data_IF_543987036892
#
_entry.id   IF_543987036892
#
_cell.length_a   1.000
_cell.length_b   1.000
_cell.length_c   1.000
_cell.angle_alpha   90.00
_cell.angle_beta   90.00
_cell.angle_gamma   90.00
#
_symmetry.space_group_name_H-M   'P 1'
#
loop_
_entity.id
_entity.type
_entity.pdbx_description
1 polymer ?
#
# COMPACT_ATOMS: atom_id res chain seq x y z
N UNK A 1 -1.02 22.52 -16.17
CA UNK A 1 -0.21 21.09 -16.87
C UNK A 1 0.71 20.58 -16.12
N UNK A 2 0.83 20.71 -14.79
CA UNK A 2 1.18 20.12 -13.69
C UNK A 2 0.67 18.65 -13.49
N UNK A 3 -0.74 18.64 -13.24
CA UNK A 3 -1.51 17.31 -12.87
C UNK A 3 -0.73 16.06 -13.94
N UNK A 4 -1.20 16.53 -15.32
CA UNK A 4 -0.91 15.34 -16.36
C UNK A 4 0.28 15.16 -16.93
N UNK A 5 1.73 16.16 -16.18
CA UNK A 5 2.48 15.14 -16.14
C UNK A 5 3.00 14.65 -15.30
N UNK A 6 2.26 14.98 -13.83
CA UNK A 6 2.51 13.71 -12.39
C UNK A 6 2.10 12.59 -12.71
N UNK A 7 0.73 12.82 -13.41
CA UNK A 7 -0.01 11.36 -13.96
C UNK A 7 0.97 10.53 -14.70
N UNK A 8 1.48 10.90 -16.08
CA UNK A 8 2.61 10.34 -16.60
C UNK A 8 3.42 9.66 -15.61
N UNK A 9 4.12 10.45 -14.71
CA UNK A 9 5.21 10.08 -13.68
C UNK A 9 5.16 9.16 -12.27
N UNK A 10 3.31 9.03 -11.84
CA UNK A 10 2.83 8.28 -11.30
C UNK A 10 2.58 6.71 -12.06
N UNK A 11 2.09 6.88 -13.16
CA UNK A 11 1.73 5.78 -14.15
C UNK A 11 3.16 5.23 -14.59
N UNK A 12 4.37 5.82 -14.47
CA UNK A 12 5.32 5.19 -15.05
C UNK A 12 6.13 4.04 -14.04
N UNK A 13 6.69 2.75 -14.32
CA UNK A 13 6.93 1.73 -13.52
C UNK A 13 7.89 2.78 -12.84
N UNK A 14 7.97 2.36 -11.09
CA UNK A 14 9.03 3.01 -10.49
C UNK A 14 9.89 1.71 -10.04
N UNK A 15 11.25 2.54 -11.57
CA UNK A 15 12.63 1.46 -11.71
C UNK A 15 13.37 2.54 -11.29
N UNK A 16 13.65 2.66 -9.61
CA UNK A 16 14.65 2.92 -8.98
C UNK A 16 14.81 2.70 -7.64
N UNK A 17 15.35 1.34 -7.44
CA UNK A 17 15.91 1.06 -6.06
C UNK A 17 17.16 0.40 -6.39
N UNK A 18 18.20 0.65 -6.91
CA UNK A 18 19.57 0.29 -7.11
C UNK A 18 19.66 -0.66 -5.81
N UNK A 19 20.25 -2.06 -6.41
CA UNK A 19 20.75 -3.37 -5.29
C UNK A 19 22.21 -2.94 -4.79
N UNK A 20 22.05 -2.38 -3.55
CA UNK A 20 23.65 -2.49 -2.57
C UNK A 20 24.06 -3.88 -2.89
N UNK A 21 25.02 -4.02 -3.49
CA UNK A 21 25.52 -5.50 -3.77
C UNK A 21 26.88 -5.24 -2.35
N UNK A 22 26.95 -6.68 -2.23
CA UNK A 22 28.44 -7.45 -2.01
C UNK A 22 28.51 -7.38 -0.18
N UNK A 23 28.47 -8.37 0.51
CA UNK A 23 29.69 -9.18 0.19
C UNK A 23 29.59 -10.34 1.29
N UNK A 24 29.54 -12.21 0.75
CA UNK A 24 29.95 -13.23 1.50
C UNK A 24 30.92 -13.01 2.77
N UNK A 25 30.46 -13.77 3.86
CA UNK A 25 31.47 -14.60 4.62
C UNK A 25 30.81 -15.51 5.32
N UNK A 26 30.86 -16.87 5.45
CA UNK A 26 30.47 -17.89 6.54
C UNK A 26 30.99 -18.02 7.97
N UNK A 27 30.02 -18.98 8.65
CA UNK A 27 30.52 -19.33 10.09
C UNK A 27 29.40 -20.18 10.53
N UNK A 28 29.33 -21.53 11.55
CA UNK A 28 28.34 -22.01 11.82
C UNK A 28 28.25 -21.93 13.25
N UNK A 29 26.78 -22.43 13.65
CA UNK A 29 26.40 -23.02 14.50
C UNK A 29 26.42 -23.09 16.17
N UNK A 30 25.68 -22.67 17.33
CA UNK A 30 25.08 -23.62 17.76
C UNK A 30 23.75 -23.44 19.15
N UNK A 31 22.97 -23.88 19.20
CA UNK A 31 21.45 -24.33 20.17
C UNK A 31 22.34 -23.64 21.34
N UNK A 32 21.46 -23.14 22.24
CA UNK A 32 20.81 -23.50 23.48
C UNK A 32 19.41 -22.40 23.58
N UNK A 33 18.02 -22.95 24.73
CA UNK A 33 17.17 -22.14 25.13
C UNK A 33 17.39 -21.77 26.38
N UNK A 34 16.51 -20.86 26.68
CA UNK A 34 15.73 -21.01 27.61
C UNK A 34 14.93 -19.41 27.92
N UNK A 35 13.73 -19.92 28.29
CA UNK A 35 12.93 -18.89 28.88
C UNK A 35 13.26 -18.04 29.76
N UNK A 36 12.96 -16.75 30.04
CA UNK A 36 12.72 -15.41 31.36
C UNK A 36 11.93 -14.94 31.11
N UNK A 37 10.35 -14.47 31.54
CA UNK A 37 9.87 -13.30 31.41
C UNK A 37 10.16 -11.76 32.02
N UNK A 38 10.88 -11.20 31.96
CA UNK A 38 10.87 -10.11 32.83
C UNK A 38 10.09 -8.94 32.09
N UNK A 39 9.42 -7.87 32.55
CA UNK A 39 8.95 -6.95 31.62
C UNK A 39 10.15 -5.64 31.79
N UNK A 40 10.30 -5.52 30.33
CA UNK A 40 11.03 -4.21 30.30
C UNK A 40 10.55 -3.39 28.99
N UNK A 41 9.54 -1.93 29.62
CA UNK A 41 9.42 -1.12 28.69
C UNK A 41 10.34 -0.58 28.31
N UNK A 42 11.62 -0.74 27.00
CA UNK A 42 12.63 -0.33 27.02
C UNK A 42 13.01 -0.30 25.25
N UNK A 43 12.86 0.85 24.89
CA UNK A 43 13.45 1.01 23.15
C UNK A 43 12.29 -0.15 22.18
N UNK A 44 11.21 0.69 22.07
CA UNK A 44 10.53 -0.11 20.94
C UNK A 44 11.33 1.04 19.58
N UNK A 45 13.03 0.75 19.31
CA UNK A 45 12.54 1.07 18.16
C UNK A 45 11.71 0.91 17.52
N UNK A 46 11.32 1.86 16.20
CA UNK A 46 10.45 1.86 15.06
C UNK A 46 10.83 0.30 14.73
N UNK A 47 10.41 -0.80 15.09
CA UNK A 47 9.93 -1.67 14.73
C UNK A 47 8.75 -1.78 13.83
N UNK A 48 8.68 -0.44 12.90
CA UNK A 48 7.84 -0.58 11.57
C UNK A 48 7.38 -2.04 10.89
N UNK A 49 7.09 -3.49 11.87
CA UNK A 49 6.34 -4.31 11.90
C UNK A 49 5.45 -4.07 10.25
N UNK A 50 5.60 -4.29 9.28
CA UNK A 50 4.12 -4.44 8.14
C UNK A 50 3.43 -5.24 9.03
N UNK A 51 2.49 -5.77 9.32
CA UNK A 51 1.86 -6.57 10.17
C UNK A 51 2.02 -7.52 9.26
N UNK A 52 2.66 -9.13 9.79
CA UNK A 52 2.84 -10.17 8.38
C UNK A 52 1.56 -10.11 8.54
N UNK A 53 0.15 -10.19 8.94
CA UNK A 53 -1.00 -10.44 8.42
C UNK A 53 -2.11 -9.94 7.63
N UNK A 54 -1.32 -8.72 7.02
CA UNK A 54 -1.79 -8.11 5.72
C UNK A 54 -1.12 -8.62 4.69
N UNK A 55 -0.13 -9.65 4.55
CA UNK A 55 0.79 -10.56 3.47
C UNK A 55 0.29 -11.69 3.91
N UNK A 56 0.01 -12.22 2.99
CA UNK A 56 0.18 -14.08 2.53
C UNK A 56 1.48 -14.39 2.22
N UNK A 57 2.24 -15.44 2.68
CA UNK A 57 3.55 -15.72 2.21
C UNK A 57 3.45 -16.97 1.09
N UNK A 58 4.34 -16.49 -0.26
CA UNK A 58 4.07 -17.09 -1.59
C UNK A 58 2.63 -16.73 -2.21
N UNK A 59 2.99 -16.47 -3.23
CA UNK A 59 1.99 -16.45 -4.67
C UNK A 59 1.63 -18.10 -4.66
N UNK A 60 0.51 -18.74 -4.91
CA UNK A 60 -0.14 -19.81 -5.60
C UNK A 60 -0.14 -20.51 -3.95
N UNK A 61 -0.23 -19.63 -2.59
CA UNK A 61 -0.24 -20.04 -1.46
C UNK A 61 -1.72 -20.73 -1.56
N UNK A 62 -2.88 -21.41 -0.93
CA UNK A 62 -3.73 -21.76 -0.58
C UNK A 62 -4.32 -21.09 0.54
N UNK A 63 -5.00 -20.46 0.75
CA UNK A 63 -5.59 -20.11 2.04
C UNK A 63 -7.08 -20.27 2.14
N UNK A 64 -8.03 -20.60 3.47
CA UNK A 64 -9.33 -20.34 2.95
C UNK A 64 -9.65 -18.76 2.78
N UNK A 65 -11.26 -19.03 2.12
CA UNK A 65 -11.37 -17.42 1.59
C UNK A 65 -11.86 -16.98 3.07
N UNK A 66 -11.99 -15.66 2.91
CA UNK A 66 -12.12 -15.02 4.18
C UNK A 66 -13.87 -14.44 3.88
N UNK A 67 -14.34 -14.23 5.13
CA UNK A 67 -16.23 -13.83 5.46
C UNK A 67 -16.12 -12.70 5.13
N UNK A 68 -17.75 -11.93 4.99
CA UNK A 68 -17.60 -10.67 4.53
C UNK A 68 -17.32 -9.64 5.77
N UNK A 69 -17.52 -10.24 6.89
CA UNK A 69 -16.86 -10.01 8.23
C UNK A 69 -15.23 -9.69 8.32
N UNK A 70 -14.54 -10.71 8.50
CA UNK A 70 -13.14 -10.74 7.89
C UNK A 70 -12.79 -9.87 6.80
N UNK A 71 -13.47 -9.73 5.91
CA UNK A 71 -12.80 -9.17 4.96
C UNK A 71 -13.04 -7.51 5.23
N UNK A 72 -13.89 -7.09 6.00
CA UNK A 72 -14.09 -5.51 6.89
C UNK A 72 -13.10 -5.29 7.80
N UNK A 73 -12.84 -6.61 8.52
CA UNK A 73 -11.54 -6.77 9.36
C UNK A 73 -10.27 -6.13 8.79
N UNK A 74 -10.08 -7.06 7.29
CA UNK A 74 -8.94 -6.11 6.92
C UNK A 74 -8.77 -4.90 6.08
N UNK A 75 -10.27 -3.72 6.31
CA UNK A 75 -9.58 -2.58 6.21
C UNK A 75 -9.36 -1.71 7.66
N UNK A 76 -9.85 -2.15 8.70
CA UNK A 76 -9.28 -1.85 10.54
C UNK A 76 -7.86 -2.02 10.46
N UNK A 77 -7.32 -3.50 9.64
CA UNK A 77 -5.77 -3.73 9.80
C UNK A 77 -4.94 -2.59 9.01
N UNK A 78 -5.63 -2.99 7.65
CA UNK A 78 -4.87 -1.62 6.51
C UNK A 78 -4.79 -0.30 6.88
N UNK A 79 -5.80 0.21 7.64
CA UNK A 79 -6.31 1.72 8.12
C UNK A 79 -5.28 1.82 9.43
N UNK A 80 -5.48 1.07 10.35
CA UNK A 80 -4.73 1.01 11.73
C UNK A 80 -3.06 1.06 11.35
N UNK A 81 -2.88 0.40 10.04
CA UNK A 81 -1.10 -0.30 9.76
C UNK A 81 -0.09 1.59 9.87
N UNK A 82 0.64 1.73 10.50
CA UNK A 82 1.37 3.08 9.96
C UNK A 82 2.07 3.29 9.07
N UNK A 83 2.35 1.95 8.31
CA UNK A 83 2.73 2.48 6.93
C UNK A 83 1.52 3.25 6.15
N UNK A 84 0.60 3.09 6.02
CA UNK A 84 -0.80 3.78 5.54
C UNK A 84 -0.35 5.59 6.06
N UNK A 85 -0.80 5.46 6.72
CA UNK A 85 -0.06 7.35 7.62
C UNK A 85 1.12 7.58 7.02
N UNK A 86 2.38 7.11 6.35
CA UNK A 86 3.42 7.00 6.23
C UNK A 86 3.27 7.89 4.36
N UNK A 87 2.73 6.42 4.09
CA UNK A 87 2.65 6.56 2.56
C UNK A 87 1.43 7.77 2.34
N UNK A 88 0.73 8.25 3.11
CA UNK A 88 -0.33 8.90 2.78
C UNK A 88 0.26 10.50 3.47
N UNK A 89 1.19 10.65 3.94
CA UNK A 89 1.90 11.77 4.18
C UNK A 89 2.98 12.03 2.46
N UNK A 90 3.69 10.84 2.30
CA UNK A 90 4.19 11.23 1.54
C UNK A 90 3.81 11.35 -0.21
N UNK A 91 2.50 10.69 -0.39
CA UNK A 91 1.84 11.47 -1.35
C UNK A 91 1.14 13.14 -1.08
N UNK A 92 1.26 13.65 0.27
CA UNK A 92 0.41 14.97 0.18
C UNK A 92 1.81 15.83 -0.12
N UNK A 93 3.10 14.99 0.17
CA UNK A 93 4.15 15.42 -0.05
C UNK A 93 4.36 16.16 -1.40
N UNK A 94 4.25 15.12 -2.31
CA UNK A 94 4.15 15.16 -3.62
C UNK A 94 3.02 15.94 -4.36
N UNK A 95 1.73 15.54 -3.20
CA UNK A 95 0.89 16.92 -3.98
C UNK A 95 1.38 18.50 -3.61
N UNK A 96 1.86 18.66 -2.48
CA UNK A 96 2.62 19.89 -2.28
C UNK A 96 3.46 20.31 -2.76
N UNK A 97 4.24 19.53 -3.50
CA UNK A 97 5.73 19.95 -4.35
C UNK A 97 4.85 20.27 -5.65
N UNK A 98 4.29 19.66 -6.07
CA UNK A 98 3.32 19.86 -7.59
C UNK A 98 2.35 20.70 -7.05
N UNK A 99 2.15 21.72 -6.29
CA UNK A 99 1.10 22.19 -6.08
C UNK A 99 -0.43 21.57 -6.57
N UNK A 100 -0.84 20.32 -6.55
CA UNK A 100 -2.44 19.85 -6.56
C UNK A 100 -3.13 20.42 -5.35
N UNK A 101 -4.25 20.51 -5.39
CA UNK A 101 -5.13 21.06 -4.96
C UNK A 101 -4.91 22.80 -4.32
N UNK A 102 -4.60 23.63 -5.70
CA UNK A 102 -3.86 24.90 -5.30
C UNK A 102 -4.22 25.43 -3.81
N UNK A 103 -5.90 25.72 -4.23
CA UNK A 103 -6.80 26.55 -3.58
C UNK A 103 -6.44 26.16 -1.78
N UNK A 104 -5.60 25.02 -1.31
CA UNK A 104 -4.87 24.41 0.15
C UNK A 104 -4.10 25.83 0.28
N UNK A 105 -3.54 26.11 -0.42
CA UNK A 105 -2.29 27.28 -0.69
C UNK A 105 -0.74 26.29 -0.02
N UNK A 106 0.01 26.91 -0.39
CA UNK A 106 1.30 26.09 0.27
C UNK A 106 1.99 26.41 1.95
N UNK A 107 3.12 25.65 2.30
CA UNK A 107 3.33 25.84 3.90
C UNK A 107 2.31 24.69 4.67
N UNK A 108 2.66 24.62 6.09
CA UNK A 108 2.38 23.68 6.51
C UNK A 108 0.67 23.67 6.59
N UNK A 109 -0.13 24.73 6.83
CA UNK A 109 -1.65 24.80 6.70
C UNK A 109 -1.67 23.75 5.23
N UNK A 110 -1.15 24.35 4.03
CA UNK A 110 -1.67 23.60 2.46
C UNK A 110 -1.21 21.61 2.61
N UNK A 111 -0.05 22.31 3.50
CA UNK A 111 0.24 20.42 3.22
C UNK A 111 -0.69 19.74 4.44
N UNK A 112 -0.99 20.34 5.69
CA UNK A 112 -1.99 19.62 6.42
C UNK A 112 -3.54 19.42 5.75
N UNK A 113 -3.98 20.27 4.97
CA UNK A 113 -5.50 20.61 4.18
C UNK A 113 -5.08 19.07 3.14
N UNK A 114 -4.00 18.74 2.24
CA UNK A 114 -3.76 17.61 1.61
C UNK A 114 -3.18 16.28 2.10
N UNK A 115 -2.89 16.61 3.19
CA UNK A 115 -2.61 15.31 4.34
C UNK A 115 -4.23 14.71 4.80
N UNK A 116 -4.87 15.50 5.39
CA UNK A 116 -6.28 14.97 5.79
C UNK A 116 -6.90 14.45 4.97
N UNK A 117 -6.60 15.60 3.84
CA UNK A 117 -7.73 14.94 2.44
C UNK A 117 -7.16 13.51 1.91
N UNK A 118 -6.07 13.15 1.61
CA UNK A 118 -5.54 12.18 1.60
C UNK A 118 -5.37 10.89 2.57
N UNK A 119 -5.93 10.99 3.77
CA UNK A 119 -6.31 10.35 4.86
C UNK A 119 -7.50 9.80 4.75
N UNK A 120 -8.53 10.66 4.28
CA UNK A 120 -10.28 10.70 4.31
C UNK A 120 -10.16 9.63 2.95
N UNK A 121 -9.43 10.17 1.66
CA UNK A 121 -9.70 9.12 0.67
C UNK A 121 -8.65 8.14 0.93
N UNK A 122 -7.53 7.64 1.65
CA UNK A 122 -7.19 6.06 2.09
C UNK A 122 -8.15 5.74 2.70
N UNK A 123 -8.93 6.10 3.66
CA UNK A 123 -9.95 5.27 4.63
C UNK A 123 -11.38 5.02 3.94
N UNK A 124 -11.59 5.66 2.51
CA UNK A 124 -12.86 5.46 2.07
C UNK A 124 -12.25 3.94 0.79
N UNK A 125 -10.90 4.39 -0.12
CA UNK A 125 -10.37 3.36 -0.78
C UNK A 125 -10.70 1.76 0.16
N UNK A 126 -9.82 1.69 1.46
CA UNK A 126 -9.95 0.91 1.37
C UNK A 126 -11.10 -0.03 2.21
N UNK A 127 -12.11 1.06 2.35
CA UNK A 127 -12.87 0.25 2.90
C UNK A 127 -14.60 -0.12 1.44
N UNK A 128 -13.97 0.43 0.68
CA UNK A 128 -14.61 -0.42 -0.03
C UNK A 128 -13.87 -1.07 -0.85
N UNK A 129 -12.12 -0.92 -1.11
CA UNK A 129 -11.10 -2.01 -1.75
C UNK A 129 -11.06 -3.60 -0.91
N UNK A 130 -11.26 -3.52 0.22
CA UNK A 130 -10.52 -4.34 1.23
C UNK A 130 -12.21 -5.13 1.58
N UNK A 131 -13.25 -4.58 1.88
CA UNK A 131 -14.79 -4.51 2.70
C UNK A 131 -15.65 -4.97 1.64
N UNK A 132 -16.24 -3.45 1.07
CA UNK A 132 -17.65 -3.55 0.10
C UNK A 132 -17.32 -4.55 -1.06
N UNK A 133 -16.13 -3.84 -1.53
CA UNK A 133 -16.14 -4.73 -3.41
C UNK A 133 -15.68 -6.09 -2.84
N UNK A 134 -14.84 -6.44 -2.65
CA UNK A 134 -14.76 -7.70 -2.21
C UNK A 134 -15.42 -8.95 -1.62
N UNK A 135 -16.35 -8.23 -0.95
CA UNK A 135 -18.03 -8.80 0.11
C UNK A 135 -18.86 -9.24 -1.85
N UNK A 136 -18.84 -8.43 -2.56
CA UNK A 136 -19.85 -8.39 -3.39
C UNK A 136 -18.80 -9.31 -4.58
N UNK A 137 -18.04 -9.35 -4.56
CA UNK A 137 -17.63 -9.81 -6.36
C UNK A 137 -16.81 -11.16 -5.43
N UNK A 138 -16.64 -11.80 -4.34
CA UNK A 138 -16.24 -12.98 -3.45
C UNK A 138 -15.21 -13.00 -4.19
N UNK A 139 -13.80 -12.10 -4.15
CA UNK A 139 -12.32 -11.60 -4.22
C UNK A 139 -11.62 -11.80 -2.79
N UNK A 140 -10.46 -11.91 -2.78
CA UNK A 140 -10.07 -12.07 -1.79
C UNK A 140 -9.05 -10.55 -1.70
N UNK A 141 -9.16 -9.76 -0.85
CA UNK A 141 -8.44 -9.12 -0.45
C UNK A 141 -6.84 -8.73 -0.38
N UNK A 142 -6.64 -9.71 0.21
CA UNK A 142 -4.86 -10.02 0.60
C UNK A 142 -3.81 -9.99 -0.50
N UNK A 143 -2.98 -8.97 -0.04
CA UNK A 143 -1.62 -9.32 -1.10
C UNK A 143 -0.89 -10.79 -0.80
N UNK A 144 -0.76 -11.39 -1.93
CA UNK A 144 0.09 -12.64 -1.90
C UNK A 144 1.45 -12.19 -2.49
N UNK A 145 2.22 -12.49 -1.25
CA UNK A 145 3.95 -12.01 -1.92
C UNK A 145 4.63 -13.34 -2.78
N UNK A 146 4.81 -12.90 -3.71
CA UNK A 146 6.10 -13.85 -4.62
C UNK A 146 7.23 -14.24 -3.85
N UNK A 147 8.04 -13.35 -2.92
CA UNK A 147 9.08 -13.75 -2.29
C UNK A 147 9.98 -14.05 -3.18
N UNK A 148 10.15 -14.70 -4.08
CA UNK A 148 11.54 -15.41 -4.38
C UNK A 148 11.64 -14.86 -6.45
N UNK A 149 12.84 -14.81 -6.72
CA UNK A 149 12.79 -14.57 -8.06
C UNK A 149 13.56 -13.31 -8.27
N UNK A 150 13.86 -12.70 -9.00
CA UNK A 150 15.03 -11.51 -9.75
C UNK A 150 13.65 -10.14 -9.21
N UNK A 151 14.75 -9.26 -9.09
CA UNK A 151 14.11 -7.76 -8.25
C UNK A 151 13.41 -7.35 -9.65
N UNK A 152 13.21 -7.15 -10.45
CA UNK A 152 12.49 -7.03 -12.03
C UNK A 152 11.19 -7.94 -12.00
N UNK A 153 11.32 -9.27 -11.45
CA UNK A 153 10.34 -9.95 -11.81
C UNK A 153 8.88 -10.18 -11.01
N UNK A 154 9.85 -9.71 -9.32
CA UNK A 154 8.88 -9.20 -8.43
C UNK A 154 8.16 -7.87 -7.97
N UNK A 155 9.24 -6.92 -8.93
CA UNK A 155 9.07 -5.00 -8.79
C UNK A 155 7.50 -5.48 -10.13
N UNK A 156 7.30 -6.37 -11.26
CA UNK A 156 6.51 -6.13 -11.87
C UNK A 156 5.34 -7.02 -11.75
N UNK A 157 5.36 -8.34 -10.68
CA UNK A 157 4.47 -9.15 -10.45
C UNK A 157 3.87 -8.13 -9.32
N UNK A 158 4.21 -7.23 -8.32
CA UNK A 158 3.48 -6.31 -7.22
C UNK A 158 2.42 -4.86 -8.02
N UNK A 159 3.32 -4.62 -9.16
CA UNK A 159 2.78 -3.66 -9.80
C UNK A 159 1.43 -3.86 -10.71
N UNK A 160 1.57 -5.20 -11.55
CA UNK A 160 0.40 -5.94 -11.35
C UNK A 160 -0.44 -6.14 -11.05
N UNK A 161 -0.80 -6.47 -9.41
CA UNK A 161 -1.99 -6.73 -8.51
C UNK A 161 -2.67 -5.89 -8.25
N UNK A 162 -2.27 -4.35 -8.53
CA UNK A 162 -3.69 -3.67 -8.64
C UNK A 162 -4.49 -3.96 -9.85
N UNK A 163 -4.58 -4.36 -10.87
CA UNK A 163 -5.56 -5.07 -12.03
C UNK A 163 -5.31 -6.52 -11.75
N UNK A 164 -5.07 -7.41 -10.86
CA UNK A 164 -4.97 -8.65 -10.75
C UNK A 164 -5.30 -9.08 -9.56
N UNK A 165 -6.55 -9.84 -9.09
CA UNK A 165 -6.57 -10.00 -7.90
C UNK A 165 -6.85 -11.74 -8.05
N UNK A 166 -7.30 -12.21 -6.84
CA UNK A 166 -7.67 -13.26 -6.42
C UNK A 166 -9.18 -14.23 -5.90
N UNK A 167 -10.05 -14.69 -6.56
CA UNK A 167 -10.93 -15.09 -6.30
C UNK A 167 -11.12 -15.88 -4.60
N UNK A 168 -12.33 -15.24 -3.94
CA UNK A 168 -12.20 -16.68 -2.41
C UNK A 168 -11.99 -18.25 -2.75
N UNK A 169 -12.07 -18.70 -4.14
CA UNK A 169 -11.57 -19.89 -4.83
C UNK A 169 -10.85 -19.70 -5.57
N UNK A 170 -9.55 -18.51 -5.36
CA UNK A 170 -8.37 -19.30 -5.68
C UNK A 170 -7.78 -18.15 -6.92
N UNK A 171 -8.59 -18.41 -7.33
CA UNK A 171 -8.61 -17.82 -9.77
C UNK A 171 -8.32 -16.42 -9.22
N UNK A 172 -7.23 -16.51 -10.61
CA UNK A 172 -7.00 -14.97 -10.88
C UNK A 172 -8.50 -14.26 -11.66
N UNK A 173 -8.13 -12.90 -11.52
CA UNK A 173 -9.49 -12.26 -12.12
C UNK A 173 -9.02 -10.81 -12.31
N UNK A 174 -9.51 -10.21 -13.14
CA UNK A 174 -9.45 -8.71 -13.53
C UNK A 174 -9.68 -8.09 -12.04
N UNK A 175 -8.77 -7.54 -11.46
CA UNK A 175 -9.04 -6.26 -10.12
C UNK A 175 -10.06 -5.31 -9.88
N UNK A 176 -11.48 -5.63 -10.49
CA UNK A 176 -12.67 -4.80 -10.18
C UNK A 176 -12.83 -4.24 -9.05
N UNK A 177 -12.61 -4.90 -8.26
CA UNK A 177 -12.54 -4.29 -6.59
C UNK A 177 -12.12 -3.29 -6.24
N UNK A 178 -10.50 -2.80 -7.04
CA UNK A 178 -9.87 -1.68 -6.56
C UNK A 178 -9.94 -0.83 -7.84
N UNK A 179 -10.53 -1.18 -8.67
CA UNK A 179 -10.67 0.16 -9.89
C UNK A 179 -12.16 0.81 -9.03
N UNK A 180 -12.78 -0.07 -9.02
CA UNK A 180 -14.41 0.43 -7.94
C UNK A 180 -14.10 1.24 -6.94
N UNK A 181 -13.33 0.49 -6.29
CA UNK A 181 -12.58 1.24 -4.54
C UNK A 181 -11.96 2.72 -5.25
N UNK A 182 -11.48 3.12 -6.21
CA UNK A 182 -10.48 3.82 -6.25
C UNK A 182 -11.25 4.98 -7.50
N UNK A 183 -12.53 4.81 -8.31
CA UNK A 183 -13.51 5.27 -8.58
C UNK A 183 -14.19 5.76 -7.65
N UNK A 184 -15.07 5.30 -6.68
CA UNK A 184 -15.82 5.70 -5.79
C UNK A 184 -15.37 6.42 -5.41
N UNK A 185 -13.98 6.06 -4.53
CA UNK A 185 -13.57 7.00 -3.24
C UNK A 185 -13.18 8.50 -3.88
N UNK A 186 -12.77 8.58 -5.24
CA UNK A 186 -12.39 9.57 -5.65
C UNK A 186 -13.49 10.60 -6.34
N UNK A 187 -14.78 9.50 -6.61
CA UNK A 187 -16.37 10.08 -6.28
C UNK A 187 -16.63 10.91 -5.63
N UNK A 188 -16.39 10.22 -3.92
CA UNK A 188 -16.60 11.26 -2.54
C UNK A 188 -15.52 12.12 -2.32
N UNK A 189 -14.09 11.92 -2.83
CA UNK A 189 -12.98 12.74 -2.98
C UNK A 189 -14.00 14.56 -3.12
N UNK A 190 -14.48 14.88 -4.09
CA UNK A 190 -14.84 15.75 -4.78
C UNK A 190 -16.13 16.88 -3.19
N UNK A 191 -16.63 15.77 -2.60
CA UNK A 191 -17.47 16.29 -1.55
C UNK A 191 -16.26 17.19 -0.86
N UNK A 192 -15.37 17.39 0.02
CA UNK A 192 -14.37 17.52 0.26
C UNK A 192 -13.32 18.66 -0.09
N UNK A 193 -12.75 18.16 -1.63
CA UNK A 193 -11.72 19.10 -1.97
C UNK A 193 -12.67 20.62 -2.71
N UNK A 194 -11.65 21.43 -3.16
CA UNK A 194 -11.74 22.84 -3.83
C UNK A 194 -12.98 22.64 -4.82
N UNK A 195 -13.97 23.43 -4.87
CA UNK A 195 -14.95 23.06 -5.79
C UNK A 195 -15.07 23.32 -7.34
N UNK A 196 -14.02 23.82 -7.61
CA UNK A 196 -13.52 24.44 -8.43
C UNK A 196 -12.40 23.14 -9.22
N UNK A 197 -12.38 21.73 -8.48
CA UNK A 197 -12.11 20.69 -8.65
C UNK A 197 -12.80 19.31 -8.46
N UNK A 198 -14.11 19.74 -8.96
CA UNK A 198 -15.07 18.76 -9.46
C UNK A 198 -14.97 18.24 -10.83
N UNK A 199 -14.43 18.25 -11.61
CA UNK A 199 -14.68 18.24 -13.10
C UNK A 199 -13.97 16.19 -13.19
N UNK A 200 -13.80 16.34 -14.38
CA UNK A 200 -13.66 14.79 -14.76
C UNK A 200 -12.40 14.15 -14.93
N UNK A 201 -11.51 15.69 -15.11
CA UNK A 201 -9.60 15.48 -15.06
C UNK A 201 -9.38 15.40 -14.02
N UNK A 202 -9.84 16.07 -12.63
CA UNK A 202 -9.20 15.87 -11.34
C UNK A 202 -10.06 14.58 -11.19
N UNK A 203 -11.14 13.84 -11.26
CA UNK A 203 -11.40 12.86 -10.83
C UNK A 203 -10.73 11.80 -11.38
N UNK A 204 -9.61 11.68 -12.73
CA UNK A 204 -9.54 10.98 -13.38
C UNK A 204 -7.90 10.77 -12.74
N UNK A 205 -7.49 12.31 -12.09
CA UNK A 205 -6.13 12.34 -11.71
C UNK A 205 -6.04 11.40 -10.02
N UNK A 206 -7.42 11.84 -9.37
CA UNK A 206 -7.18 11.27 -8.16
C UNK A 206 -6.98 9.81 -8.10
N UNK A 207 -8.27 9.34 -9.13
CA UNK A 207 -8.29 7.89 -9.29
C UNK A 207 -6.92 7.02 -9.77
N UNK A 208 -5.98 7.69 -10.77
CA UNK A 208 -5.29 7.02 -11.40
C UNK A 208 -4.17 7.08 -10.20
N UNK A 209 -3.81 8.47 -9.22
CA UNK A 209 -2.83 8.37 -8.28
C UNK A 209 -3.10 7.42 -7.39
N UNK A 210 -4.03 6.98 -7.11
CA UNK A 210 -4.55 6.08 -5.98
C UNK A 210 -4.22 4.65 -6.79
N UNK A 211 -4.69 4.23 -7.60
CA UNK A 211 -3.92 3.02 -8.22
C UNK A 211 -2.76 2.80 -7.97
N UNK A 212 -1.61 4.56 -8.51
CA UNK A 212 -0.49 4.20 -8.20
C UNK A 212 0.04 4.37 -7.08
N UNK A 213 -0.25 4.35 -5.89
CA UNK A 213 -0.06 4.21 -4.56
C UNK A 213 -0.45 3.12 -4.01
N UNK A 214 -1.53 2.01 -4.76
CA UNK A 214 -1.73 1.28 -4.17
C UNK A 214 -0.91 0.16 -4.68
N UNK A 215 -0.30 0.36 -5.87
CA UNK A 215 0.41 -0.61 -6.58
C UNK A 215 2.11 -0.30 -5.77
N UNK A 216 2.57 1.25 -6.03
CA UNK A 216 3.65 1.65 -4.63
C UNK A 216 3.68 0.57 -3.03
N UNK A 217 2.55 0.58 -2.40
CA UNK A 217 2.15 0.11 -1.38
C UNK A 217 2.40 -1.83 -1.36
N UNK A 218 2.00 -2.05 -2.54
CA UNK A 218 2.10 -3.51 -2.93
C UNK A 218 3.34 -3.76 -3.31
N UNK A 219 4.46 -3.10 -3.54
CA UNK A 219 5.94 -3.00 -4.18
C UNK A 219 6.70 -2.76 -2.56
N UNK A 220 5.72 -2.26 -1.78
CA UNK A 220 6.26 -2.14 -0.63
C UNK A 220 5.96 -3.42 0.75
N UNK A 221 5.04 -4.29 0.30
CA UNK A 221 4.40 -5.37 1.11
C UNK A 221 5.52 -6.57 0.02
N UNK A 222 5.91 -6.58 -0.93
CA UNK A 222 6.37 -7.24 -1.53
C UNK A 222 7.98 -7.28 -0.95
N UNK A 223 8.70 -6.53 -0.82
CA UNK A 223 10.14 -5.80 -0.73
C UNK A 223 10.50 -5.37 0.58
N UNK A 224 9.73 -5.40 1.66
CA UNK A 224 9.60 -5.00 3.29
C UNK A 224 10.72 -5.85 3.78
N UNK A 225 9.95 -6.95 3.55
CA UNK A 225 10.72 -8.28 4.38
C UNK A 225 11.90 -7.91 4.36
N UNK A 226 12.60 -7.90 2.58
CA UNK A 226 14.30 -8.05 2.77
C UNK A 226 14.79 -6.94 3.12
N UNK A 227 13.94 -5.37 3.05
CA UNK A 227 14.36 -4.61 3.78
C UNK A 227 15.10 -4.63 4.76
N UNK A 228 14.08 -5.46 5.90
CA UNK A 228 13.77 -5.50 7.48
C UNK A 228 14.85 -6.43 7.73
N UNK A 229 15.04 -7.68 7.06
CA UNK A 229 16.32 -8.44 7.15
C UNK A 229 17.69 -8.13 7.10
N UNK A 230 18.27 -6.73 5.92
CA UNK A 230 19.14 -6.08 5.38
C UNK A 230 19.22 -5.01 6.68
N UNK A 231 18.30 -4.32 6.82
CA UNK A 231 18.52 -3.55 7.38
C UNK A 231 18.67 -3.87 9.46
N UNK A 232 17.50 -4.77 10.12
CA UNK A 232 17.63 -4.86 11.20
C UNK A 232 18.47 -6.43 11.61
N UNK A 233 18.75 -7.33 10.63
CA UNK A 233 19.43 -8.19 10.81
C UNK A 233 18.28 -9.12 11.59
N UNK A 234 18.20 -9.97 11.10
CA UNK A 234 17.29 -11.64 11.47
C UNK A 234 18.64 -11.91 13.10
N UNK A 235 17.82 -12.05 14.09
CA UNK A 235 18.12 -13.08 15.10
C UNK A 235 17.00 -13.85 14.96
#
# INVERSE_FOLDING_TARGET
MQKRKLLGLLLAPLVCLAPLGAQSTSGQASTSQTESKSGQLEGKVLDLVVPTDLVIQGRDTKVAPLSAGQKFGQVAKNFGNPFTFVGTAAEAGIDQAFNIHERYGQGAEGYGKRYGADVADTATAQFFGYGVYPSLFHTDPRYYRMGSGSFFSRAWYSGTRVFVTRTDSGRHVFNAPEILASATSSGISRAYYPSDEQNFGDFAYTMASRIAFDAIYNAAKEFWPDVRKHVFGGH
#
